data_IF_498199145784
#
_entry.id   IF_498199145784
#
_cell.length_a   1.000
_cell.length_b   1.000
_cell.length_c   1.000
_cell.angle_alpha   90.00
_cell.angle_beta   90.00
_cell.angle_gamma   90.00
#
_symmetry.space_group_name_H-M   'P 1'
#
loop_
_entity.id
_entity.type
_entity.pdbx_description
1 polymer ?
#
# COMPACT_ATOMS: atom_id res chain seq x y z
N UNK A 1 43.45 -33.00 28.96
CA UNK A 1 43.25 -32.75 27.34
C UNK A 1 41.84 -32.70 26.22
N UNK A 2 41.52 -32.46 26.36
CA UNK A 2 39.50 -32.25 25.50
C UNK A 2 39.24 -30.96 25.43
N UNK A 3 39.31 -30.82 23.98
CA UNK A 3 38.69 -29.82 23.16
C UNK A 3 37.86 -29.06 24.07
N UNK A 4 37.85 -27.79 24.24
CA UNK A 4 37.11 -26.73 24.27
C UNK A 4 37.74 -25.35 23.00
N UNK A 5 36.69 -25.94 22.10
CA UNK A 5 36.36 -24.50 20.72
C UNK A 5 36.33 -24.76 19.40
N UNK A 6 35.31 -24.21 19.27
CA UNK A 6 34.63 -23.75 17.57
C UNK A 6 33.42 -25.14 17.52
N UNK A 7 32.31 -24.05 17.82
CA UNK A 7 31.03 -24.67 17.36
C UNK A 7 30.33 -23.62 17.45
N UNK A 8 31.01 -22.28 17.15
CA UNK A 8 30.16 -20.70 16.63
C UNK A 8 30.90 -20.24 15.76
N UNK A 9 30.76 -21.01 14.67
CA UNK A 9 30.96 -19.51 13.40
C UNK A 9 30.67 -20.09 12.24
N UNK A 10 29.39 -20.71 12.19
CA UNK A 10 28.86 -20.78 10.98
C UNK A 10 27.04 -20.55 11.01
N UNK A 11 27.09 -19.43 11.38
CA UNK A 11 25.62 -18.80 11.02
C UNK A 11 25.72 -17.62 10.33
N UNK A 12 25.90 -17.11 9.17
CA UNK A 12 26.16 -16.23 8.27
C UNK A 12 25.90 -16.50 7.18
N UNK A 13 24.99 -15.78 6.93
CA UNK A 13 24.72 -15.90 4.71
C UNK A 13 23.71 -16.38 4.39
N UNK A 14 22.59 -17.31 4.42
CA UNK A 14 21.84 -17.95 3.78
C UNK A 14 20.80 -17.68 3.71
N UNK A 15 20.14 -17.09 5.22
CA UNK A 15 18.75 -16.83 5.49
C UNK A 15 18.11 -15.24 5.21
N UNK A 16 18.76 -14.75 4.87
CA UNK A 16 18.43 -12.76 4.57
C UNK A 16 18.08 -12.93 3.45
N UNK A 17 18.26 -13.70 1.91
CA UNK A 17 18.09 -13.52 0.77
C UNK A 17 16.49 -14.02 0.96
N UNK A 18 16.43 -15.12 1.67
CA UNK A 18 14.76 -15.90 1.56
C UNK A 18 14.19 -15.42 1.96
N UNK A 19 14.19 -14.51 3.07
CA UNK A 19 13.32 -13.41 4.19
C UNK A 19 12.70 -12.53 3.42
N UNK A 20 13.55 -11.91 2.10
CA UNK A 20 13.34 -10.96 1.64
C UNK A 20 12.49 -11.33 -0.02
N UNK A 21 12.60 -12.54 -0.04
CA UNK A 21 12.05 -12.91 -1.37
C UNK A 21 10.23 -13.64 -1.23
N UNK A 22 10.53 -13.65 0.17
CA UNK A 22 9.21 -14.26 0.76
C UNK A 22 8.40 -12.77 0.97
N UNK A 23 8.74 -11.87 1.33
CA UNK A 23 7.94 -10.80 1.87
C UNK A 23 7.62 -10.21 0.02
N UNK A 24 8.90 -10.09 -0.50
CA UNK A 24 8.18 -9.58 -2.02
C UNK A 24 7.03 -10.15 -2.78
N UNK A 25 7.27 -11.56 -2.79
CA UNK A 25 5.90 -12.49 -3.31
C UNK A 25 4.86 -11.66 -2.16
N UNK A 26 4.71 -11.93 -0.87
CA UNK A 26 3.32 -11.64 -0.24
C UNK A 26 2.94 -9.97 -0.42
N UNK A 27 3.86 -9.24 -1.01
CA UNK A 27 3.64 -7.86 -1.62
C UNK A 27 2.84 -7.97 -2.76
N UNK A 28 3.40 -8.86 -3.80
CA UNK A 28 3.08 -9.11 -4.65
C UNK A 28 1.40 -9.62 -4.54
N UNK A 29 1.70 -10.64 -3.92
CA UNK A 29 -0.04 -11.02 -3.64
C UNK A 29 -1.01 -10.19 -3.42
N UNK A 30 -0.85 -9.43 -2.00
CA UNK A 30 -1.22 -8.22 -1.87
C UNK A 30 -1.97 -7.55 -2.78
N UNK A 31 -1.27 -6.84 -3.64
CA UNK A 31 -1.21 -5.98 -4.76
C UNK A 31 -2.59 -6.62 -5.67
N UNK A 32 -2.22 -8.19 -5.98
CA UNK A 32 -3.58 -8.98 -6.51
C UNK A 32 -5.23 -8.80 -5.79
N UNK A 33 -4.65 -9.25 -4.63
CA UNK A 33 -5.98 -8.77 -3.65
C UNK A 33 -6.21 -7.23 -3.38
N UNK A 34 -6.05 -6.52 -3.53
CA UNK A 34 -6.28 -4.54 -4.03
C UNK A 34 -6.77 -5.05 -4.99
N UNK A 35 -6.26 -5.02 -6.08
CA UNK A 35 -7.47 -5.26 -7.77
C UNK A 35 -8.25 -6.25 -7.54
N UNK A 36 -8.31 -7.41 -7.08
CA UNK A 36 -9.52 -7.81 -6.41
C UNK A 36 -11.07 -7.48 -5.85
N UNK A 37 -10.35 -7.09 -4.46
CA UNK A 37 -11.06 -5.93 -3.67
C UNK A 37 -11.83 -4.94 -4.27
N UNK A 38 -10.43 -4.09 -5.52
CA UNK A 38 -11.30 -2.97 -6.14
C UNK A 38 -12.42 -3.14 -7.26
N UNK A 39 -12.20 -4.72 -8.04
CA UNK A 39 -13.41 -5.47 -8.88
C UNK A 39 -14.19 -5.98 -8.40
N UNK A 40 -14.56 -6.52 -7.27
CA UNK A 40 -15.05 -6.76 -6.29
C UNK A 40 -15.99 -5.34 -5.81
N UNK A 41 -15.61 -4.28 -5.45
CA UNK A 41 -16.39 -2.92 -5.18
C UNK A 41 -17.09 -2.48 -6.37
N UNK A 42 -16.18 -2.49 -7.72
CA UNK A 42 -16.77 -1.65 -8.91
C UNK A 42 -17.99 -2.43 -9.04
N UNK A 43 -17.86 -4.01 -9.16
CA UNK A 43 -18.89 -4.69 -9.55
C UNK A 43 -20.53 -4.53 -8.26
N UNK A 44 -20.03 -4.31 -7.12
CA UNK A 44 -21.02 -4.25 -5.92
C UNK A 44 -21.61 -2.79 -6.18
N UNK A 45 -20.96 -1.94 -6.95
CA UNK A 45 -21.41 -0.35 -7.12
C UNK A 45 -22.29 -1.11 -8.05
N UNK A 46 -21.90 -1.27 -9.46
CA UNK A 46 -23.03 -1.62 -10.58
C UNK A 46 -24.07 -2.63 -10.37
N UNK A 47 -24.27 -3.33 -9.44
CA UNK A 47 -25.31 -4.23 -9.01
C UNK A 47 -25.80 -3.82 -7.84
N UNK A 48 -25.67 -2.42 -7.14
CA UNK A 48 -26.29 -2.01 -5.78
C UNK A 48 -26.44 -3.27 -4.52
N UNK A 49 -25.26 -3.72 -4.50
CA UNK A 49 -24.93 -4.54 -3.12
C UNK A 49 -24.36 -3.69 -2.28
N UNK A 50 -24.95 -3.39 -1.03
CA UNK A 50 -24.37 -2.43 -0.35
C UNK A 50 -23.32 -3.20 0.54
N UNK A 51 -24.19 -4.86 1.15
CA UNK A 51 -23.10 -5.48 1.97
C UNK A 51 -21.95 -6.26 0.87
N UNK A 52 -21.77 -6.21 -0.07
CA UNK A 52 -20.64 -6.46 -1.21
C UNK A 52 -19.35 -4.90 -0.73
N UNK A 53 -20.06 -4.38 -1.47
CA UNK A 53 -19.72 -2.77 -0.70
C UNK A 53 -18.71 -2.90 0.66
N UNK A 54 -19.19 -3.11 1.26
CA UNK A 54 -18.44 -3.01 2.92
C UNK A 54 -17.72 -3.96 2.84
N UNK A 55 -17.97 -5.04 2.19
CA UNK A 55 -16.94 -6.28 2.68
C UNK A 55 -15.83 -6.09 1.51
N UNK A 56 -15.46 -5.06 0.30
CA UNK A 56 -14.80 -5.00 -0.81
C UNK A 56 -13.85 -3.76 0.28
N UNK A 57 -14.92 -3.05 0.71
CA UNK A 57 -13.76 -1.68 1.44
C UNK A 57 -13.16 -2.27 2.31
N UNK A 58 -13.35 -3.23 3.60
CA UNK A 58 -12.95 -3.59 4.38
C UNK A 58 -11.97 -4.72 3.80
N UNK A 59 -11.95 -5.24 3.07
CA UNK A 59 -11.06 -6.06 2.52
C UNK A 59 -9.87 -5.30 2.03
N UNK A 60 -10.02 -4.41 1.31
CA UNK A 60 -9.09 -3.37 0.67
C UNK A 60 -8.21 -2.89 1.55
N UNK A 61 -9.13 -1.77 2.65
CA UNK A 61 -8.64 -1.31 3.79
C UNK A 61 -7.77 -2.82 4.68
N UNK A 62 -7.66 -3.95 5.01
CA UNK A 62 -7.08 -4.55 5.58
C UNK A 62 -5.64 -5.13 4.77
N UNK A 63 -6.07 -5.19 3.31
CA UNK A 63 -4.83 -5.33 2.69
C UNK A 63 -3.85 -4.30 2.44
N UNK A 64 -3.90 -3.12 2.39
CA UNK A 64 -3.80 -2.11 2.41
C UNK A 64 -2.54 -1.68 3.20
N UNK A 65 -3.55 -1.74 4.80
CA UNK A 65 -2.68 -1.28 5.76
C UNK A 65 -1.22 -2.45 5.99
N UNK A 66 -1.43 -3.95 5.67
CA UNK A 66 -0.79 -4.66 5.81
C UNK A 66 0.36 -4.56 4.82
N UNK A 67 -0.34 -4.50 3.27
CA UNK A 67 1.23 -3.37 2.27
C UNK A 67 1.91 -2.75 2.96
N UNK A 68 1.69 -1.36 3.31
CA UNK A 68 2.16 -0.66 4.08
C UNK A 68 3.05 -1.63 5.48
N UNK A 69 2.57 -1.69 6.32
CA UNK A 69 3.33 -3.01 7.13
C UNK A 69 4.60 -3.46 6.80
N UNK A 70 4.49 -3.97 5.41
CA UNK A 70 5.36 -5.03 4.58
C UNK A 70 6.45 -3.80 4.02
N UNK A 71 6.00 -3.36 3.04
CA UNK A 71 6.78 -1.91 2.36
C UNK A 71 7.63 -1.14 3.49
N UNK A 72 7.48 -1.34 4.71
CA UNK A 72 7.96 -0.68 5.57
C UNK A 72 9.34 -1.47 6.30
N UNK A 73 9.11 -2.67 6.21
CA UNK A 73 9.93 -3.79 6.65
C UNK A 73 10.64 -4.11 5.20
N UNK A 74 10.54 -4.30 4.20
CA UNK A 74 11.41 -4.39 3.11
C UNK A 74 12.42 -3.07 2.79
N UNK A 75 12.51 -1.85 2.86
CA UNK A 75 12.78 -0.68 2.96
C UNK A 75 13.69 -0.84 1.19
N UNK A 76 14.79 0.26 1.61
CA UNK A 76 14.98 0.52 0.20
C UNK A 76 16.32 -1.11 -0.62
N UNK A 77 16.16 -1.60 0.50
CA UNK A 77 16.90 -2.69 0.33
C UNK A 77 16.10 -3.87 -1.21
N UNK A 78 15.31 -3.23 -1.32
CA UNK A 78 14.66 -4.54 -2.39
C UNK A 78 14.56 -3.64 -3.57
N UNK A 79 15.04 -2.53 -3.71
CA UNK A 79 14.85 -1.32 -5.04
C UNK A 79 15.37 -2.20 -6.43
N UNK A 80 15.14 -3.41 -6.93
CA UNK A 80 14.64 -4.25 -8.12
C UNK A 80 13.23 -4.94 -7.87
N UNK A 81 12.57 -5.31 -6.90
CA UNK A 81 11.42 -5.84 -6.30
C UNK A 81 10.34 -4.64 -6.26
N UNK A 82 10.24 -3.14 -6.03
CA UNK A 82 10.23 -1.87 -5.60
C UNK A 82 9.38 -1.41 -7.18
N UNK A 83 10.04 -1.57 -7.90
CA UNK A 83 9.50 -0.92 -9.56
C UNK A 83 8.11 -1.62 -10.19
N UNK A 84 8.42 -3.12 -9.93
CA UNK A 84 6.96 -3.65 -10.00
C UNK A 84 5.85 -3.42 -9.05
N UNK A 85 6.61 -3.14 -7.87
CA UNK A 85 5.56 -2.79 -6.78
C UNK A 85 5.01 -1.70 -6.96
N UNK A 86 5.67 -0.72 -7.10
CA UNK A 86 4.92 0.92 -7.11
C UNK A 86 4.00 0.61 -8.21
N UNK A 87 4.52 0.00 -9.68
CA UNK A 87 3.94 0.35 -10.66
C UNK A 87 2.59 -0.49 -10.87
N UNK A 88 2.67 -1.88 -10.02
CA UNK A 88 0.87 -2.45 -9.54
C UNK A 88 0.30 -1.23 -8.62
N UNK A 89 0.98 -1.12 -7.56
CA UNK A 89 0.36 0.45 -6.78
C UNK A 89 -0.15 1.36 -8.09
N UNK A 90 0.40 2.33 -8.47
CA UNK A 90 0.16 3.21 -9.22
C UNK A 90 -0.85 2.76 -10.22
N UNK A 91 -1.12 1.62 -10.82
CA UNK A 91 -1.98 1.18 -11.67
C UNK A 91 -3.23 0.51 -11.45
N UNK A 92 -3.40 0.43 -9.86
CA UNK A 92 -4.64 0.09 -8.83
C UNK A 92 -5.20 1.01 -8.73
N UNK A 93 -4.54 2.25 -8.11
CA UNK A 93 -5.30 3.22 -7.76
C UNK A 93 -5.73 4.17 -9.22
N UNK A 94 -4.93 4.12 -10.28
CA UNK A 94 -5.59 4.91 -11.67
C UNK A 94 -6.78 4.31 -11.98
N UNK A 95 -6.62 2.56 -11.73
CA UNK A 95 -7.95 1.89 -11.95
C UNK A 95 -8.99 2.01 -10.88
N UNK A 96 -8.90 2.44 -9.72
CA UNK A 96 -9.87 2.52 -8.82
C UNK A 96 -10.54 4.13 -9.05
N UNK A 97 -9.63 5.39 -9.50
CA UNK A 97 -10.24 6.33 -9.94
C UNK A 97 -10.88 6.76 -11.22
N UNK A 98 -10.41 5.92 -12.29
CA UNK A 98 -10.93 5.76 -13.49
C UNK A 98 -12.38 4.79 -13.85
N UNK A 99 -12.48 4.28 -12.26
CA UNK A 99 -14.28 2.92 -12.28
C UNK A 99 -14.97 3.47 -10.76
N UNK A 100 -14.58 4.20 -10.00
CA UNK A 100 -15.42 5.11 -8.88
C UNK A 100 -16.03 6.49 -9.40
N UNK A 101 -16.66 6.88 -8.71
CA UNK A 101 -17.05 8.27 -8.80
C UNK A 101 -17.03 9.13 -7.49
N UNK A 102 -16.68 10.12 -7.88
CA UNK A 102 -16.00 11.39 -7.20
C UNK A 102 -16.65 11.66 -5.86
N UNK A 103 -18.25 10.81 -5.81
CA UNK A 103 -19.03 10.86 -4.69
C UNK A 103 -18.38 9.58 -3.45
N UNK A 104 -17.58 8.67 -4.16
CA UNK A 104 -17.61 7.63 -4.10
C UNK A 104 -16.53 7.63 -2.38
N UNK A 105 -16.69 8.78 -1.33
CA UNK A 105 -15.51 8.94 -0.90
C UNK A 105 -14.75 7.41 0.11
N UNK A 106 -15.41 6.31 0.30
CA UNK A 106 -14.67 5.57 1.43
C UNK A 106 -13.35 4.98 0.53
N UNK A 107 -13.44 4.01 -0.71
CA UNK A 107 -12.10 3.39 -1.27
C UNK A 107 -11.21 4.64 -1.60
N UNK A 108 -11.39 6.05 -2.05
CA UNK A 108 -10.98 7.29 -2.56
C UNK A 108 -10.40 7.96 -0.90
N UNK A 109 -10.51 7.52 -0.50
CA UNK A 109 -9.94 7.92 1.03
C UNK A 109 -9.08 6.91 1.46
N UNK A 110 -8.67 5.73 1.09
CA UNK A 110 -7.91 4.53 1.34
C UNK A 110 -6.65 4.98 0.26
N UNK A 111 -6.99 4.96 -0.57
CA UNK A 111 -6.55 5.18 -1.87
C UNK A 111 -5.66 6.72 -1.60
N UNK A 112 -5.70 7.47 -1.29
CA UNK A 112 -5.82 8.36 -0.92
C UNK A 112 -4.29 8.55 0.18
N UNK A 113 -4.45 7.50 1.13
CA UNK A 113 -3.79 7.56 2.56
C UNK A 113 -2.50 7.10 1.86
N UNK A 114 -2.62 5.58 1.23
CA UNK A 114 -1.62 5.11 0.75
C UNK A 114 -0.91 5.45 0.08
N UNK A 115 -1.40 6.07 -1.06
CA UNK A 115 -0.54 7.11 -1.54
C UNK A 115 0.44 8.17 -1.40
N UNK A 116 -0.45 8.67 -0.46
CA UNK A 116 0.44 9.65 0.35
C UNK A 116 1.39 9.45 1.21
N UNK A 117 1.37 8.25 1.90
CA UNK A 117 2.31 8.22 2.76
C UNK A 117 3.50 7.48 2.28
N UNK A 118 3.28 6.54 0.92
CA UNK A 118 4.39 6.07 0.03
C UNK A 118 4.93 7.26 -0.92
N UNK A 119 4.78 8.63 -0.92
CA UNK A 119 5.05 9.43 -1.39
C UNK A 119 6.35 10.61 -1.54
N UNK A 120 6.42 9.62 -0.24
CA UNK A 120 7.85 10.17 0.40
C UNK A 120 9.43 9.00 -0.38
N UNK A 121 8.43 7.98 -1.29
CA UNK A 121 9.58 6.93 -1.60
C UNK A 121 9.95 7.86 -3.07
N UNK A 122 10.62 7.80 -3.17
CA UNK A 122 11.35 8.77 -4.57
C UNK A 122 10.86 7.79 -5.56
N UNK A 123 11.10 6.59 -6.13
CA UNK A 123 10.96 5.55 -6.91
C UNK A 123 9.75 5.69 -7.06
N UNK A 124 8.36 5.12 -6.00
CA UNK A 124 7.13 5.80 -5.95
C UNK A 124 6.47 7.31 -6.78
N UNK A 125 6.96 8.00 -5.96
CA UNK A 125 6.78 8.91 -6.36
C UNK A 125 6.69 9.36 -7.79
N UNK A 126 8.19 9.14 -8.47
CA UNK A 126 8.24 9.22 -9.89
C UNK A 126 7.20 8.54 -11.08
N UNK A 127 6.56 6.85 -10.16
CA UNK A 127 5.75 6.26 -10.77
C UNK A 127 4.20 6.64 -10.74
N UNK A 128 3.62 7.20 -9.45
CA UNK A 128 2.73 7.75 -9.23
C UNK A 128 2.36 9.62 -9.81
N UNK A 129 3.36 10.02 -10.51
CA UNK A 129 3.10 10.95 -10.95
C UNK A 129 2.21 11.46 -12.40
N UNK A 130 2.57 10.49 -13.14
CA UNK A 130 1.67 10.67 -14.15
C UNK A 130 0.17 10.34 -13.77
N UNK A 131 -0.07 9.43 -12.61
CA UNK A 131 -2.00 9.02 -12.28
C UNK A 131 -2.52 10.25 -11.49
N UNK A 132 -1.30 10.90 -11.41
CA UNK A 132 -1.70 12.69 -10.11
C UNK A 132 -2.22 13.11 -10.91
N UNK A 133 -1.59 13.31 -12.44
CA UNK A 133 -1.85 14.09 -13.39
C UNK A 133 -2.71 13.90 -14.32
N UNK A 134 -3.14 12.64 -14.22
CA UNK A 134 -4.42 12.45 -14.55
C UNK A 134 -5.52 12.71 -13.70
N UNK A 135 -5.58 12.52 -12.45
CA UNK A 135 -6.58 12.92 -10.98
C UNK A 135 -6.08 13.72 -10.68
N UNK A 136 -6.86 15.13 -11.06
CA UNK A 136 -6.52 16.25 -10.65
C UNK A 136 -6.96 16.24 -8.75
N UNK A 137 -7.85 15.71 -8.68
CA UNK A 137 -8.79 15.31 -7.56
C UNK A 137 -7.89 14.81 -6.51
N UNK A 138 -7.29 13.32 -6.50
CA UNK A 138 -6.48 13.02 -5.81
C UNK A 138 -5.11 13.61 -5.72
N UNK A 139 -4.77 14.23 -6.95
CA UNK A 139 -3.47 15.17 -6.53
C UNK A 139 -3.41 16.59 -5.65
N UNK A 140 -4.62 17.08 -5.39
CA UNK A 140 -4.89 17.81 -4.64
C UNK A 140 -5.16 17.29 -2.92
N UNK A 141 -5.71 16.13 -2.91
CA UNK A 141 -6.14 15.64 -1.56
C UNK A 141 -4.71 15.00 -1.24
N UNK A 142 -4.19 14.15 -1.88
CA UNK A 142 -2.30 14.27 -1.53
C UNK A 142 -1.85 15.44 -1.40
N UNK A 143 -1.71 15.87 -1.85
CA UNK A 143 -1.28 17.49 -1.61
C UNK A 143 -1.44 17.77 -0.24
N UNK A 144 -3.26 18.00 -0.04
CA UNK A 144 -3.30 18.09 1.22
C UNK A 144 -2.85 17.45 2.47
N UNK A 145 -3.09 16.63 2.08
CA UNK A 145 -3.01 15.06 3.47
C UNK A 145 -1.28 15.10 3.34
N UNK A 146 -0.12 15.25 2.53
CA UNK A 146 1.00 15.49 2.97
C UNK A 146 1.59 16.79 3.81
N UNK A 147 1.04 17.99 3.27
CA UNK A 147 1.12 19.48 4.10
C UNK A 147 0.44 18.99 5.31
N UNK A 148 -0.54 18.20 5.72
CA UNK A 148 -1.15 18.69 7.18
C UNK A 148 -0.57 17.82 7.70
N UNK A 149 0.03 16.43 7.24
CA UNK A 149 0.88 15.61 8.40
C UNK A 149 2.57 16.34 8.27
N UNK A 150 3.04 17.27 7.19
CA UNK A 150 4.12 18.04 7.56
C UNK A 150 3.82 18.73 8.79
N UNK A 151 2.65 19.55 8.53
CA UNK A 151 2.69 20.60 9.86
C UNK A 151 2.19 19.40 11.16
N UNK A 152 2.33 18.62 11.30
CA UNK A 152 1.62 17.55 12.60
C UNK A 152 0.29 17.61 12.86
N UNK A 153 0.18 18.15 11.74
CA UNK A 153 -1.72 18.10 12.13
C UNK A 153 -2.89 16.62 11.81
N UNK A 154 -1.75 15.57 11.22
CA UNK A 154 -2.70 13.92 11.62
C UNK A 154 -1.15 13.02 11.58
N UNK A 155 -1.68 12.36 12.21
CA UNK A 155 -0.56 11.26 12.82
C UNK A 155 0.15 10.36 11.41
N UNK A 156 1.25 10.37 11.80
CA UNK A 156 1.60 9.35 11.22
C UNK A 156 1.38 7.78 11.20
N UNK A 157 0.92 7.14 12.20
CA UNK A 157 -0.06 6.04 12.41
C UNK A 157 -1.19 6.44 11.72
N UNK A 158 -1.46 5.39 11.06
CA UNK A 158 -3.01 4.94 11.32
C UNK A 158 -4.34 4.89 11.66
N UNK A 159 -4.09 5.86 12.83
CA UNK A 159 -4.99 5.95 13.90
C UNK A 159 -6.54 6.63 13.48
N UNK A 160 -5.65 7.63 12.86
CA UNK A 160 -6.90 8.76 12.53
C UNK A 160 -7.96 7.98 11.85
N UNK A 161 -7.66 6.46 10.86
CA UNK A 161 -8.84 5.51 10.44
C UNK A 161 -9.42 5.01 11.30
N UNK A 162 -9.06 4.89 12.66
CA UNK A 162 -9.67 3.91 13.22
C UNK A 162 -10.68 5.30 14.02
N UNK A 163 -10.20 6.55 14.71
CA UNK A 163 -11.24 7.35 14.67
C UNK A 163 -12.74 8.01 13.81
N UNK A 164 -12.77 7.29 12.63
CA UNK A 164 -13.84 7.90 11.70
C UNK A 164 -14.53 7.34 11.33
N UNK A 165 -14.82 5.64 11.95
CA UNK A 165 -15.49 4.83 11.90
C UNK A 165 -15.64 4.12 10.72
N UNK A 166 -14.93 2.84 10.42
CA UNK A 166 -15.82 2.04 9.34
C UNK A 166 -17.23 1.69 10.62
#
# INVERSE_FOLDING_TARGET
MGDIISKHDKLTDYDLEGGAAVVVYQIRERIGGLVGSLRLYVMAHKYDVSTAKLLACERFWNISRNLIRDLRVVGSDAANASEDIYTGLAAVVDELYDNTTPLDGTMRRIAKILVSIEFRVPEFRDMILPVLGKHTQLAEDVRRYVLQWRLGFVDSDWTVVDRFGL
#
